data_IF_039921070203
#
_entry.id   IF_039921070203
#
_cell.length_a   1.000
_cell.length_b   1.000
_cell.length_c   1.000
_cell.angle_alpha   90.00
_cell.angle_beta   90.00
_cell.angle_gamma   90.00
#
_symmetry.space_group_name_H-M   'P 1'
#
loop_
_entity.id
_entity.type
_entity.pdbx_description
1 polymer ?
#
# COMPACT_ATOMS: atom_id res chain seq x y z
N UNK A 1 -13.30 28.03 37.23
CA UNK A 1 -12.17 27.13 36.59
C UNK A 1 -12.22 25.72 36.47
N UNK A 2 -12.51 24.82 37.16
CA UNK A 2 -12.31 23.41 36.75
C UNK A 2 -13.54 23.14 36.23
N UNK A 3 -14.88 23.43 36.47
CA UNK A 3 -16.05 23.31 35.48
C UNK A 3 -15.70 23.45 34.17
N UNK A 4 -15.17 24.95 33.96
CA UNK A 4 -15.05 24.88 32.69
C UNK A 4 -14.16 24.09 31.63
N UNK A 5 -13.30 23.61 32.42
CA UNK A 5 -12.39 22.89 31.78
C UNK A 5 -12.53 21.27 31.51
N UNK A 6 -13.15 21.10 32.52
CA UNK A 6 -14.01 19.56 32.53
C UNK A 6 -15.10 19.45 31.12
N UNK A 7 -15.40 20.92 30.85
CA UNK A 7 -16.71 20.96 30.06
C UNK A 7 -16.01 21.05 28.67
N UNK A 8 -14.74 21.66 28.84
CA UNK A 8 -14.06 21.53 27.43
C UNK A 8 -13.46 20.17 26.95
N UNK A 9 -13.07 19.41 27.90
CA UNK A 9 -12.49 18.21 27.95
C UNK A 9 -13.43 17.13 27.44
N UNK A 10 -14.58 17.43 27.94
CA UNK A 10 -16.15 16.44 26.73
C UNK A 10 -16.56 16.75 25.98
N UNK A 11 -16.52 18.01 25.63
CA UNK A 11 -16.71 18.51 24.07
C UNK A 11 -15.43 17.78 23.10
N UNK A 12 -14.12 18.29 23.68
CA UNK A 12 -13.15 17.28 22.65
C UNK A 12 -13.22 15.91 22.37
N UNK A 13 -14.05 14.86 23.75
CA UNK A 13 -13.93 14.21 23.30
C UNK A 13 -15.48 13.58 22.51
N UNK A 14 -16.45 14.04 22.61
CA UNK A 14 -17.40 14.24 21.99
C UNK A 14 -17.32 14.26 20.25
N UNK A 15 -16.10 15.54 19.92
CA UNK A 15 -15.42 15.81 18.58
C UNK A 15 -14.84 14.53 18.14
N UNK A 16 -13.94 13.88 18.85
CA UNK A 16 -13.29 12.80 18.46
C UNK A 16 -13.60 11.69 18.04
N UNK A 17 -14.88 11.45 18.61
CA UNK A 17 -15.34 10.03 18.60
C UNK A 17 -16.52 10.28 17.20
N UNK A 18 -16.86 11.47 16.72
CA UNK A 18 -17.73 11.82 15.55
C UNK A 18 -16.69 11.91 14.21
N UNK A 19 -15.63 12.37 14.76
CA UNK A 19 -14.75 12.43 13.59
C UNK A 19 -14.04 10.62 12.88
N UNK A 20 -14.21 9.71 13.86
CA UNK A 20 -13.99 8.27 13.81
C UNK A 20 -14.72 7.59 12.59
N UNK A 21 -15.99 8.09 12.55
CA UNK A 21 -17.00 7.62 11.84
C UNK A 21 -16.90 7.19 9.97
N UNK A 22 -15.34 7.61 9.52
CA UNK A 22 -15.30 7.67 8.09
C UNK A 22 -14.06 6.16 7.60
N UNK A 23 -14.53 5.77 8.51
CA UNK A 23 -13.08 4.48 8.00
C UNK A 23 -13.73 3.22 8.27
N UNK A 24 -15.04 3.13 8.66
CA UNK A 24 -15.97 1.72 8.24
C UNK A 24 -15.82 1.39 7.33
N UNK A 25 -15.70 0.03 6.87
CA UNK A 25 -15.71 -0.47 5.44
C UNK A 25 -17.63 -0.50 5.49
N UNK A 26 -17.86 -0.07 4.47
CA UNK A 26 -19.56 0.01 3.80
C UNK A 26 -19.94 -2.00 3.72
N UNK A 27 -20.95 -2.16 4.69
CA UNK A 27 -21.36 -3.36 4.42
C UNK A 27 -21.72 -3.90 3.58
N UNK A 28 -22.16 -3.16 2.04
CA UNK A 28 -22.50 -3.61 1.06
C UNK A 28 -21.87 -3.62 -0.22
N UNK A 29 -20.42 -3.50 -0.13
CA UNK A 29 -19.04 -3.45 -0.48
C UNK A 29 -19.52 -5.08 -1.45
N UNK A 30 -19.84 -5.95 -0.66
CA UNK A 30 -19.50 -7.45 -0.84
C UNK A 30 -20.75 -8.08 -1.57
N UNK A 31 -21.75 -7.62 -1.34
CA UNK A 31 -23.00 -8.18 -1.85
C UNK A 31 -23.18 -7.51 -3.67
N UNK A 32 -22.41 -5.97 -3.77
CA UNK A 32 -22.27 -5.42 -4.92
C UNK A 32 -21.56 -6.74 -6.02
N UNK A 33 -20.74 -7.78 -5.32
CA UNK A 33 -20.33 -8.46 -6.18
C UNK A 33 -20.62 -9.79 -6.71
N UNK A 34 -21.35 -10.53 -6.29
CA UNK A 34 -22.31 -11.73 -6.18
C UNK A 34 -23.35 -10.97 -7.50
N UNK A 35 -23.63 -9.96 -8.02
CA UNK A 35 -24.45 -9.42 -9.05
C UNK A 35 -24.44 -9.26 -10.30
N UNK A 36 -22.73 -9.03 -10.27
CA UNK A 36 -22.22 -8.89 -11.19
C UNK A 36 -20.83 -8.97 -11.82
N UNK A 37 -20.75 -10.40 -11.91
CA UNK A 37 -18.95 -11.24 -12.42
C UNK A 37 -18.47 -10.39 -13.97
N UNK A 38 -18.89 -9.77 -14.50
CA UNK A 38 -18.54 -9.05 -15.63
C UNK A 38 -17.41 -7.99 -14.87
N UNK A 39 -18.47 -6.74 -13.94
CA UNK A 39 -17.72 -5.96 -13.59
C UNK A 39 -16.24 -5.95 -12.89
N UNK A 40 -16.48 -7.44 -11.88
CA UNK A 40 -15.58 -7.59 -11.34
C UNK A 40 -14.00 -8.48 -12.62
N UNK A 41 -14.38 -8.74 -13.27
CA UNK A 41 -13.75 -8.75 -14.70
C UNK A 41 -12.63 -7.63 -15.02
N UNK A 42 -13.70 -6.92 -15.54
CA UNK A 42 -13.67 -5.39 -15.54
C UNK A 42 -12.36 -4.99 -14.64
N UNK A 43 -12.65 -4.85 -13.84
CA UNK A 43 -11.69 -4.07 -12.74
C UNK A 43 -10.66 -5.32 -12.31
N UNK A 44 -10.54 -6.45 -12.62
CA UNK A 44 -9.01 -6.90 -12.57
C UNK A 44 -8.28 -7.41 -13.97
N UNK A 45 -8.97 -6.81 -15.20
CA UNK A 45 -8.26 -6.46 -16.17
C UNK A 45 -7.94 -5.04 -16.19
N UNK A 46 -8.82 -4.06 -15.64
CA UNK A 46 -8.07 -2.42 -14.99
C UNK A 46 -6.82 -2.97 -14.64
N UNK A 47 -6.99 -3.79 -13.37
CA UNK A 47 -5.59 -4.04 -12.49
C UNK A 47 -4.37 -4.76 -12.93
N UNK A 48 -4.87 -5.27 -14.49
CA UNK A 48 -3.49 -6.34 -15.27
C UNK A 48 -3.12 -5.16 -15.58
N UNK A 49 -4.11 -4.22 -16.22
CA UNK A 49 -3.72 -3.20 -17.65
C UNK A 49 -2.58 -2.17 -16.63
N UNK A 50 -2.98 -1.69 -15.54
CA UNK A 50 -1.94 -1.03 -14.24
C UNK A 50 -1.02 -2.07 -14.09
N UNK A 51 -0.78 -2.78 -13.92
CA UNK A 51 0.36 -3.56 -13.39
C UNK A 51 1.32 -3.98 -14.17
N UNK A 52 0.51 -4.59 -15.81
CA UNK A 52 1.38 -4.35 -16.59
C UNK A 52 2.49 -3.13 -17.19
N UNK A 53 1.39 -2.01 -16.99
CA UNK A 53 1.90 -0.72 -17.51
C UNK A 53 3.25 -0.31 -16.18
N UNK A 54 3.22 -0.37 -15.02
CA UNK A 54 3.94 -0.31 -14.03
C UNK A 54 5.36 -0.68 -14.89
N UNK A 55 5.28 -2.22 -15.31
CA UNK A 55 6.25 -3.18 -15.50
C UNK A 55 6.95 -2.43 -16.69
N UNK A 56 6.63 -1.82 -17.72
CA UNK A 56 6.32 -0.77 -18.84
C UNK A 56 7.29 0.66 -18.27
N UNK A 57 6.69 0.95 -17.12
CA UNK A 57 6.98 2.41 -17.31
C UNK A 57 7.85 2.56 -15.63
N UNK A 58 8.93 1.55 -15.44
CA UNK A 58 9.62 2.10 -14.54
C UNK A 58 10.09 3.61 -14.38
N UNK A 59 9.32 4.13 -15.24
CA UNK A 59 10.00 5.87 -14.26
C UNK A 59 8.82 6.54 -13.99
N UNK A 60 7.06 6.08 -13.67
CA UNK A 60 6.07 6.43 -12.50
C UNK A 60 5.70 5.56 -12.25
N UNK A 61 6.74 5.42 -10.84
CA UNK A 61 6.38 4.40 -9.88
C UNK A 61 5.11 5.06 -9.06
N UNK A 62 4.05 3.77 -9.17
CA UNK A 62 2.74 4.00 -7.90
C UNK A 62 3.26 4.58 -6.77
N UNK A 63 3.12 5.55 -6.51
CA UNK A 63 3.39 5.79 -5.02
C UNK A 63 2.00 5.86 -4.36
N UNK A 64 1.92 4.25 -3.75
CA UNK A 64 0.56 4.24 -2.89
C UNK A 64 1.04 5.26 -1.47
N UNK A 65 1.69 5.93 -0.70
CA UNK A 65 2.23 6.70 0.01
C UNK A 65 2.77 5.35 1.00
N UNK A 66 3.09 4.40 1.14
CA UNK A 66 3.87 3.34 1.69
C UNK A 66 4.87 4.45 2.21
N UNK A 67 5.97 5.14 1.77
CA UNK A 67 7.01 5.62 2.08
C UNK A 67 6.36 6.45 2.36
N UNK A 68 5.52 7.57 3.26
CA UNK A 68 4.82 8.47 3.34
C UNK A 68 5.49 8.46 5.45
N UNK A 69 6.52 9.49 5.89
CA UNK A 69 7.20 8.74 6.96
C UNK A 69 8.63 8.03 7.17
N UNK A 70 8.74 7.38 6.14
CA UNK A 70 9.99 6.46 5.77
C UNK A 70 10.95 7.10 5.93
N UNK A 71 12.17 7.15 6.56
CA UNK A 71 13.08 7.56 6.43
C UNK A 71 14.42 7.58 5.35
N UNK A 72 14.80 7.78 4.66
CA UNK A 72 15.82 8.05 3.26
C UNK A 72 16.74 6.70 3.44
N UNK A 73 17.27 6.16 4.92
CA UNK A 73 18.49 5.53 5.21
C UNK A 73 17.46 4.34 5.28
N UNK A 74 16.43 4.02 5.35
CA UNK A 74 15.68 2.72 4.92
C UNK A 74 15.44 2.43 3.86
N UNK A 75 15.19 3.55 3.31
CA UNK A 75 14.48 3.38 1.52
C UNK A 75 15.95 3.11 0.87
N UNK A 76 16.92 3.69 1.24
CA UNK A 76 18.34 3.24 0.99
C UNK A 76 18.89 1.73 0.71
N UNK A 77 18.81 1.18 2.42
CA UNK A 77 18.90 0.07 3.22
C UNK A 77 17.93 -0.92 2.33
N UNK A 78 16.89 -0.74 2.03
CA UNK A 78 15.71 -1.44 1.27
C UNK A 78 16.33 -1.89 0.00
N UNK A 79 16.64 -0.73 -0.99
CA UNK A 79 17.25 -0.62 -2.44
C UNK A 79 18.30 -1.94 -2.51
N UNK A 80 19.34 -1.26 -1.47
CA UNK A 80 20.55 -1.82 -1.45
C UNK A 80 20.59 -3.63 -1.30
N UNK A 81 19.22 -3.84 -0.19
CA UNK A 81 18.83 -5.34 -0.37
C UNK A 81 18.42 -6.33 -1.10
N UNK A 82 17.28 -5.50 -1.89
CA UNK A 82 16.53 -5.62 -3.31
C UNK A 82 17.86 -5.82 -4.51
N UNK A 83 18.71 -4.98 -4.32
CA UNK A 83 20.08 -4.89 -5.29
C UNK A 83 20.98 -6.39 -5.42
N UNK A 84 21.42 -6.57 -3.68
CA UNK A 84 21.70 -7.53 -3.30
C UNK A 84 21.39 -8.68 -3.50
N UNK A 85 19.87 -8.92 -3.58
CA UNK A 85 19.37 -9.80 -3.71
C UNK A 85 19.22 -10.67 -5.36
N UNK A 86 18.85 -9.67 -6.06
CA UNK A 86 19.17 -9.77 -7.86
C UNK A 86 20.76 -9.98 -8.06
N UNK A 87 22.02 -9.66 -7.00
CA UNK A 87 22.90 -9.69 -7.76
C UNK A 87 23.01 -11.27 -8.16
N UNK A 88 23.30 -11.36 -9.59
CA UNK A 88 23.62 -12.42 -10.42
C UNK A 88 24.60 -13.14 -9.70
N UNK A 89 25.83 -12.64 -9.14
CA UNK A 89 27.32 -13.24 -8.86
C UNK A 89 26.80 -13.87 -7.05
N UNK A 90 26.01 -13.72 -6.58
CA UNK A 90 25.83 -13.93 -5.36
C UNK A 90 25.82 -15.67 -5.34
N UNK A 91 26.89 -15.84 -3.57
CA UNK A 91 27.19 -16.72 -3.20
C UNK A 91 26.55 -18.23 -3.19
N UNK A 92 26.58 -18.73 -3.77
CA UNK A 92 25.72 -20.02 -4.26
C UNK A 92 24.78 -20.33 -5.45
N UNK A 93 25.17 -19.22 -6.22
CA UNK A 93 24.25 -19.38 -7.70
C UNK A 93 25.75 -20.09 -8.88
N UNK A 94 25.26 -21.01 -9.35
CA UNK A 94 26.23 -21.71 -10.56
C UNK A 94 26.47 -20.64 -11.60
N UNK A 95 27.25 -20.66 -12.04
CA UNK A 95 27.60 -19.23 -13.29
C UNK A 95 27.20 -20.14 -14.65
N UNK A 96 26.19 -19.48 -15.40
CA UNK A 96 25.73 -20.40 -16.25
C UNK A 96 26.49 -20.67 -17.54
N UNK A 97 27.49 -20.39 -17.05
CA UNK A 97 29.08 -20.72 -18.14
C UNK A 97 29.75 -22.19 -17.49
N UNK A 98 29.32 -22.83 -16.38
CA UNK A 98 30.06 -23.35 -16.38
C UNK A 98 29.10 -24.60 -16.22
N UNK A 99 27.91 -24.37 -17.56
CA UNK A 99 27.85 -26.14 -17.77
C UNK A 99 28.00 -26.43 -19.00
N UNK A 100 28.59 -27.88 -19.42
CA UNK A 100 28.90 -28.39 -20.26
C UNK A 100 28.03 -28.67 -21.68
#
# INVERSE_FOLDING_TARGET
>A
MQQRMLSLYALLIVFGLILSTNAAPQQGYWSQFDEDPEALMEILTRLGHMRNSELENNKRGLDLGLNRGFSASQAAKHLMGLAAANYAGGPGRRRRSEQP
#
